data_IF_928204728147
#
_entry.id   IF_928204728147
#
_cell.length_a   1.000
_cell.length_b   1.000
_cell.length_c   1.000
_cell.angle_alpha   90.00
_cell.angle_beta   90.00
_cell.angle_gamma   90.00
#
_symmetry.space_group_name_H-M   'P 1'
#
loop_
_entity.id
_entity.type
_entity.pdbx_description
1 polymer ?
#
# COMPACT_ATOMS: atom_id res chain seq x y z
N UNK A 1 -18.31 18.16 9.36
CA UNK A 1 -17.65 17.20 10.19
C UNK A 1 -17.03 15.98 8.83
N UNK A 2 -16.07 16.01 8.05
CA UNK A 2 -14.80 16.24 8.80
C UNK A 2 -13.72 16.93 7.83
N UNK A 3 -13.08 18.11 8.01
CA UNK A 3 -12.29 18.24 6.59
C UNK A 3 -10.93 17.64 6.65
N UNK A 4 -9.87 17.88 5.53
CA UNK A 4 -8.49 18.15 5.64
C UNK A 4 -7.81 16.91 5.33
N UNK A 5 -6.91 17.42 3.79
CA UNK A 5 -5.96 17.18 3.16
C UNK A 5 -5.24 15.97 3.10
N UNK A 6 -4.42 15.35 1.96
CA UNK A 6 -3.66 16.04 1.44
C UNK A 6 -3.70 15.52 -0.17
N UNK A 7 -3.74 16.49 -1.44
CA UNK A 7 -2.91 17.46 -2.32
C UNK A 7 -1.90 16.27 -2.82
N UNK A 8 -2.19 16.71 -4.26
CA UNK A 8 -1.18 15.96 -5.14
C UNK A 8 -0.26 16.61 -5.33
N UNK A 9 1.31 16.72 -5.48
CA UNK A 9 2.41 17.15 -5.98
C UNK A 9 3.79 17.57 -4.94
N UNK A 10 5.19 16.95 -5.42
CA UNK A 10 6.21 17.34 -4.83
C UNK A 10 6.88 16.20 -4.19
N UNK A 11 8.15 15.67 -4.69
CA UNK A 11 9.55 15.55 -4.70
C UNK A 11 9.92 14.88 -3.34
N UNK A 12 9.17 14.97 -2.23
CA UNK A 12 9.98 14.55 -0.58
C UNK A 12 9.53 13.68 0.06
N UNK A 13 9.65 11.87 -0.79
CA UNK A 13 8.49 11.06 -0.44
C UNK A 13 9.57 10.64 1.13
N UNK A 14 9.19 10.96 1.78
CA UNK A 14 9.72 10.05 3.41
C UNK A 14 8.65 8.22 3.54
N UNK A 15 9.10 7.32 3.00
CA UNK A 15 8.55 6.26 2.64
C UNK A 15 7.93 5.50 3.78
N UNK A 16 6.78 5.74 4.05
CA UNK A 16 5.78 5.61 5.09
C UNK A 16 5.51 4.28 4.68
N UNK A 17 5.89 2.50 5.47
CA UNK A 17 5.41 1.97 5.25
C UNK A 17 4.14 1.67 5.85
N UNK A 18 3.15 0.95 5.26
CA UNK A 18 1.38 1.18 5.08
C UNK A 18 1.40 -0.67 5.46
N UNK A 19 0.12 -0.81 6.04
CA UNK A 19 -0.46 -2.50 6.88
C UNK A 19 -1.29 -2.18 5.52
N UNK A 20 -1.48 -3.69 5.41
CA UNK A 20 -2.52 -4.36 4.54
C UNK A 20 -4.02 -3.26 4.03
N UNK A 21 -4.79 -3.46 5.30
CA UNK A 21 -6.05 -2.18 5.29
C UNK A 21 -5.84 -1.40 4.87
N UNK A 22 -4.78 -0.01 4.99
CA UNK A 22 -4.33 0.81 3.95
C UNK A 22 -3.71 0.73 2.75
N UNK A 23 -2.99 -0.17 2.32
CA UNK A 23 -3.17 -0.70 0.87
C UNK A 23 -4.08 -1.02 0.22
N UNK A 24 -5.04 -2.05 0.77
CA UNK A 24 -6.42 -2.26 0.15
C UNK A 24 -6.99 -0.98 -0.31
N UNK A 25 -7.21 -0.15 0.42
CA UNK A 25 -7.73 1.34 0.32
C UNK A 25 -7.09 2.29 -0.60
N UNK A 26 -5.95 1.90 -0.43
CA UNK A 26 -4.83 2.62 -1.45
C UNK A 26 -5.57 2.46 -3.07
N UNK A 27 -5.10 0.98 -3.08
CA UNK A 27 -5.51 0.56 -4.34
C UNK A 27 -7.01 0.34 -4.45
N UNK A 28 -8.24 0.61 -4.03
CA UNK A 28 -9.60 0.00 -4.07
C UNK A 28 -10.11 -1.27 -4.50
N UNK A 29 -9.20 -1.96 -3.83
CA UNK A 29 -9.13 -4.16 -4.30
C UNK A 29 -9.40 -4.67 -2.98
N UNK A 30 -10.05 -5.84 -2.64
CA UNK A 30 -10.72 -6.75 -1.93
C UNK A 30 -9.19 -7.21 -1.45
N UNK A 31 -9.25 -7.62 0.20
CA UNK A 31 -7.92 -8.24 0.70
C UNK A 31 -7.50 -9.43 0.27
N UNK A 32 -8.36 -10.47 -0.53
CA UNK A 32 -8.40 -11.12 -1.54
C UNK A 32 -7.79 -11.09 -2.44
N UNK A 33 -7.94 -9.98 -3.68
CA UNK A 33 -7.14 -9.42 -4.63
C UNK A 33 -5.64 -9.39 -4.16
N UNK A 34 -5.13 -8.49 -2.83
CA UNK A 34 -4.45 -8.18 -2.58
C UNK A 34 -3.52 -9.73 -2.45
N UNK A 35 -3.74 -10.33 -1.48
CA UNK A 35 -3.15 -12.04 -1.12
C UNK A 35 -2.71 -12.26 -2.68
N UNK A 36 -3.72 -12.30 -3.27
CA UNK A 36 -3.14 -12.94 -4.69
C UNK A 36 -2.24 -12.59 -5.30
N UNK A 37 -1.92 -11.09 -5.06
CA UNK A 37 -0.93 -9.85 -5.74
C UNK A 37 0.32 -10.59 -5.26
N UNK A 38 0.62 -10.44 -3.84
CA UNK A 38 1.22 -11.14 -3.22
C UNK A 38 1.83 -12.97 -3.52
N UNK A 39 0.71 -13.33 -3.72
CA UNK A 39 0.99 -15.28 -4.02
C UNK A 39 2.12 -15.42 -5.08
N UNK A 40 1.28 -14.54 -6.10
CA UNK A 40 1.48 -14.24 -7.74
C UNK A 40 2.87 -13.36 -7.59
N UNK A 41 4.00 -13.29 -6.66
CA UNK A 41 4.62 -12.37 -6.53
C UNK A 41 4.77 -11.06 -7.71
N UNK A 42 3.55 -10.72 -7.71
CA UNK A 42 3.16 -9.20 -8.61
C UNK A 42 3.64 -8.21 -7.23
N UNK A 43 3.41 -8.32 -6.48
CA UNK A 43 4.36 -7.36 -4.87
C UNK A 43 4.94 -8.39 -3.82
N UNK A 44 5.65 -7.41 -3.66
CA UNK A 44 6.55 -8.01 -2.72
C UNK A 44 6.80 -7.40 -1.21
N UNK A 45 5.58 -7.08 0.26
CA UNK A 45 5.33 -6.87 1.16
C UNK A 45 6.88 -7.08 2.12
N UNK A 46 6.89 -6.67 2.84
CA UNK A 46 7.69 -6.55 4.13
C UNK A 46 7.04 -7.27 5.12
N UNK A 47 7.35 -8.52 5.90
CA UNK A 47 6.57 -9.04 7.01
C UNK A 47 7.34 -8.50 8.30
N UNK A 48 6.43 -8.11 8.88
CA UNK A 48 6.86 -7.77 10.42
C UNK A 48 7.02 -9.26 11.45
N UNK A 49 7.76 -9.21 12.40
CA UNK A 49 8.23 -10.63 13.34
C UNK A 49 6.46 -11.16 13.73
N UNK A 50 5.49 -9.97 13.69
CA UNK A 50 4.45 -10.73 14.68
C UNK A 50 3.32 -11.32 13.19
N UNK A 51 4.23 -11.58 12.02
CA UNK A 51 3.28 -12.18 10.97
C UNK A 51 2.44 -10.91 9.99
N UNK A 52 2.39 -9.71 10.22
CA UNK A 52 1.58 -8.69 9.32
C UNK A 52 2.23 -8.23 8.22
N UNK A 53 1.80 -8.01 7.04
CA UNK A 53 2.33 -7.38 5.76
C UNK A 53 2.60 -6.07 6.01
N UNK A 54 3.55 -5.16 5.52
CA UNK A 54 3.83 -3.88 5.49
C UNK A 54 4.38 -3.68 3.73
N UNK A 55 3.39 -2.66 3.33
CA UNK A 55 3.77 -2.21 1.94
C UNK A 55 4.48 -0.85 1.96
N UNK A 56 5.41 0.03 0.83
CA UNK A 56 5.58 0.72 0.04
C UNK A 56 4.79 1.30 -0.27
N UNK A 57 4.21 2.43 -0.47
CA UNK A 57 3.41 3.18 -1.28
C UNK A 57 3.60 3.61 -2.87
N UNK A 58 4.97 3.81 -2.83
CA UNK A 58 5.84 3.58 -3.74
C UNK A 58 5.74 2.33 -4.90
N UNK A 59 5.96 1.29 -3.94
CA UNK A 59 5.64 0.55 -4.67
C UNK A 59 4.14 -0.23 -5.28
N UNK A 60 3.11 0.63 -4.32
CA UNK A 60 1.73 0.01 -4.54
C UNK A 60 1.76 1.04 -5.86
N UNK A 61 1.84 2.33 -6.04
CA UNK A 61 2.00 3.62 -7.12
C UNK A 61 2.34 2.76 -8.79
N UNK A 62 3.59 1.97 -8.58
CA UNK A 62 3.93 1.16 -9.89
C UNK A 62 2.44 0.14 -10.40
N UNK A 63 1.08 0.04 -9.80
CA UNK A 63 0.40 -1.18 -9.74
C UNK A 63 -0.69 -0.39 -10.72
N UNK A 64 -1.34 0.93 -10.21
CA UNK A 64 -2.04 1.64 -11.05
C UNK A 64 -1.03 2.48 -12.38
N UNK A 65 0.22 2.21 -12.44
CA UNK A 65 0.69 2.87 -14.32
C UNK A 65 0.20 1.43 -15.40
#
# INVERSE_FOLDING_TARGET
MKNNTSKTTDGQTSESWIGTITACKYLEISPATLRRWIKSGRIKPKRTPTGEFRFRRSELDHLLD
#
